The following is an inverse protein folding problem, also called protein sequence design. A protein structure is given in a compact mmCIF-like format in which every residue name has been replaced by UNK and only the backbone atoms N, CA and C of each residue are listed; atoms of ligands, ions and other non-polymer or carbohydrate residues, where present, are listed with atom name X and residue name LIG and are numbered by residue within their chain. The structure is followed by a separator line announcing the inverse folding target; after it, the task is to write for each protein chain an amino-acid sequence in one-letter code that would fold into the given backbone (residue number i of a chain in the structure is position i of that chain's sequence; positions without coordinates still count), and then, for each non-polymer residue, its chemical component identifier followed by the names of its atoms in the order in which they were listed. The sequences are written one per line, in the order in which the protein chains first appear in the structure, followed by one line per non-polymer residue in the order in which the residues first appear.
data_IF_683798126770
#
_entry.id   IF_683798126770
#
_cell.length_a   1.000
_cell.length_b   1.000
_cell.length_c   1.000
_cell.angle_alpha   90.00
_cell.angle_beta   90.00
_cell.angle_gamma   90.00
#
_symmetry.space_group_name_H-M   'P 1'
#
loop_
_entity.id
_entity.type
_entity.pdbx_description
1 polymer ?
#
# COMPACT_ATOMS: atom_id res chain seq x y z
N UNK A 1 3.00 -14.53 26.85
CA UNK A 1 1.62 -13.46 26.52
C UNK A 1 2.70 -12.32 27.29
N UNK A 2 3.02 -11.86 26.47
CA UNK A 2 3.69 -10.29 26.12
C UNK A 2 2.46 -9.85 26.32
N UNK A 3 2.93 -8.91 27.60
CA UNK A 3 2.55 -7.90 28.45
C UNK A 3 2.24 -6.89 27.18
N UNK A 4 1.36 -6.53 25.87
CA UNK A 4 1.42 -5.52 25.69
C UNK A 4 1.65 -3.76 26.13
N UNK A 5 2.29 -3.37 26.30
CA UNK A 5 2.59 -1.87 27.20
C UNK A 5 1.40 -1.30 26.28
N UNK A 6 0.44 -0.96 26.98
CA UNK A 6 -1.24 -0.20 26.69
C UNK A 6 -0.40 0.90 27.03
N UNK A 7 -0.21 1.70 26.06
CA UNK A 7 0.62 3.34 25.41
C UNK A 7 -1.05 3.79 25.47
N UNK A 8 -0.97 5.05 26.75
CA UNK A 8 -2.28 5.92 27.40
C UNK A 8 -2.52 7.08 25.87
N UNK A 9 -3.83 7.53 25.90
CA UNK A 9 -3.88 8.47 24.88
C UNK A 9 -3.28 9.79 25.20
N UNK A 10 -2.99 10.60 26.92
CA UNK A 10 -2.01 10.94 27.37
C UNK A 10 -0.24 10.71 26.68
N UNK A 11 0.15 9.95 26.70
CA UNK A 11 1.28 9.85 26.50
C UNK A 11 1.62 9.71 25.43
N UNK A 12 0.58 9.28 23.96
CA UNK A 12 0.90 9.84 22.86
C UNK A 12 0.63 11.22 22.69
N UNK A 13 -0.15 11.98 22.99
CA UNK A 13 -0.54 13.18 23.11
C UNK A 13 0.65 13.65 23.06
N UNK A 14 1.53 13.32 24.48
CA UNK A 14 3.08 14.33 24.40
C UNK A 14 3.85 14.40 23.55
N UNK A 15 3.76 12.51 22.76
CA UNK A 15 4.76 12.42 22.14
C UNK A 15 4.40 13.09 20.76
N UNK A 16 3.26 13.01 20.41
CA UNK A 16 3.05 13.93 19.19
C UNK A 16 3.24 15.64 18.99
N UNK A 17 2.98 15.61 20.20
CA UNK A 17 3.59 17.83 20.91
C UNK A 17 4.72 18.07 20.56
N UNK A 18 5.47 16.99 20.82
CA UNK A 18 7.09 16.89 20.63
C UNK A 18 7.81 16.54 19.67
N UNK A 19 7.20 16.00 18.98
CA UNK A 19 8.24 15.08 17.13
C UNK A 19 7.28 15.49 16.58
N UNK A 20 8.65 16.99 16.15
CA UNK A 20 8.49 17.79 15.08
C UNK A 20 8.27 16.91 13.47
N UNK A 21 8.26 15.56 13.53
CA UNK A 21 7.68 14.33 12.04
C UNK A 21 6.45 14.62 12.61
N UNK A 22 5.82 14.53 12.92
CA UNK A 22 4.35 14.11 13.81
C UNK A 22 3.31 15.48 13.58
N UNK A 23 2.84 15.22 11.94
CA UNK A 23 1.76 16.16 12.03
C UNK A 23 0.16 15.96 12.58
N UNK A 24 -0.89 16.49 13.39
CA UNK A 24 -1.78 16.08 13.98
C UNK A 24 -2.78 16.10 12.49
N UNK A 25 -3.87 15.30 12.47
CA UNK A 25 -5.17 15.45 11.33
C UNK A 25 -5.46 17.20 11.74
N UNK A 26 -5.59 17.89 10.44
CA UNK A 26 -6.67 19.20 10.44
C UNK A 26 -7.95 18.73 10.61
N UNK A 27 -8.32 18.19 9.64
CA UNK A 27 -9.57 17.40 9.56
C UNK A 27 -9.91 15.96 9.74
N UNK A 28 -9.93 15.46 10.71
CA UNK A 28 -9.68 14.22 11.30
C UNK A 28 -11.12 13.40 11.05
N UNK A 29 -10.95 12.46 10.05
CA UNK A 29 -12.02 11.59 9.52
C UNK A 29 -11.53 9.94 10.20
N UNK A 30 -12.95 9.67 10.61
CA UNK A 30 -12.74 7.85 10.95
C UNK A 30 -13.83 7.41 9.90
N UNK A 31 -12.88 5.96 8.78
CA UNK A 31 -13.50 5.67 8.11
C UNK A 31 -14.64 4.79 8.32
N UNK A 32 -16.21 4.52 8.16
CA UNK A 32 -17.11 4.35 8.44
C UNK A 32 -16.93 2.59 7.80
N UNK A 33 -16.26 2.47 7.15
CA UNK A 33 -15.43 0.65 6.93
C UNK A 33 -14.93 0.36 7.70
N UNK A 34 -14.41 0.67 9.12
CA UNK A 34 -13.91 0.04 10.45
C UNK A 34 -15.33 -0.57 11.02
N UNK A 35 -14.77 -2.11 11.49
CA UNK A 35 -16.08 -2.62 12.46
C UNK A 35 -15.67 -2.38 14.21
N UNK A 36 -16.51 -1.56 14.77
CA UNK A 36 -16.18 -1.12 15.88
C UNK A 36 -17.27 -1.60 16.97
N UNK A 37 -16.82 -2.61 17.81
CA UNK A 37 -17.29 -3.41 19.09
C UNK A 37 -16.94 -3.34 19.81
N UNK A 38 -18.06 -2.82 20.87
CA UNK A 38 -17.85 -2.72 21.93
C UNK A 38 -17.69 -3.81 23.18
N UNK A 39 -17.00 -3.60 24.19
CA UNK A 39 -16.24 -4.04 25.16
C UNK A 39 -16.76 -3.82 26.34
N UNK A 40 -16.59 -4.52 27.72
CA UNK A 40 -16.78 -4.08 28.78
C UNK A 40 -16.32 -3.31 29.62
N UNK A 41 -14.89 -2.70 29.07
CA UNK A 41 -14.08 -1.90 29.52
C UNK A 41 -13.37 -1.21 28.42
N UNK A 42 -13.93 -0.93 26.74
CA UNK A 42 -13.07 -0.74 25.66
C UNK A 42 -13.61 -0.64 24.38
N UNK A 43 -13.16 -0.85 23.21
CA UNK A 43 -13.52 -1.07 22.16
C UNK A 43 -12.90 -1.60 21.39
N UNK A 44 -13.35 -2.85 20.76
CA UNK A 44 -12.22 -3.41 19.44
C UNK A 44 -12.45 -2.89 18.18
N UNK A 45 -11.66 -2.40 17.25
CA UNK A 45 -11.79 -1.85 15.98
C UNK A 45 -10.96 -3.03 14.65
N UNK A 46 -11.94 -3.40 13.74
CA UNK A 46 -11.03 -4.58 13.10
C UNK A 46 -11.28 -3.34 11.66
N UNK A 47 -10.48 -4.16 10.79
CA UNK A 47 -10.40 -3.87 9.35
C UNK A 47 -9.34 -2.47 9.22
N UNK A 48 -8.98 -2.22 10.10
CA UNK A 48 -7.16 -1.22 9.69
C UNK A 48 -6.76 -2.58 9.44
N UNK A 49 -4.71 -1.91 9.09
CA UNK A 49 -3.54 -3.00 8.67
C UNK A 49 -3.83 -3.62 10.04
N UNK A 50 -3.50 -3.68 11.20
CA UNK A 50 -3.84 -3.86 12.40
C UNK A 50 -4.93 -3.93 13.23
N UNK A 51 -5.44 -4.84 13.79
CA UNK A 51 -6.65 -5.33 14.78
C UNK A 51 -5.96 -4.36 15.97
N UNK A 52 -7.18 -3.61 16.25
CA UNK A 52 -6.93 -2.16 17.41
C UNK A 52 -7.86 -2.42 19.02
N UNK A 53 -7.29 -3.05 19.56
CA UNK A 53 -8.08 -2.94 21.31
C UNK A 53 -7.44 -2.02 21.88
N UNK A 54 -8.65 -0.75 22.00
CA UNK A 54 -8.91 0.77 23.19
C UNK A 54 -9.50 0.38 24.34
N UNK A 55 -8.91 0.66 25.18
CA UNK A 55 -9.73 0.25 26.87
C UNK A 55 -8.83 1.40 27.24
N UNK A 56 -10.35 1.51 28.65
CA UNK A 56 -9.89 2.89 29.82
C UNK A 56 -11.29 3.32 29.46
N UNK A 57 -11.35 4.01 30.52
CA UNK A 57 -12.63 4.90 31.30
C UNK A 57 -12.94 5.99 30.41
N UNK A 58 -11.92 6.74 29.63
CA UNK A 58 -11.93 7.68 28.79
C UNK A 58 -12.88 7.06 27.60
N UNK A 59 -11.66 6.25 26.72
CA UNK A 59 -12.24 5.52 25.46
C UNK A 59 -13.67 4.66 25.72
N UNK A 60 -14.42 4.34 26.86
CA UNK A 60 -15.72 3.68 27.23
C UNK A 60 -17.13 4.65 26.84
N UNK A 61 -16.41 6.00 27.26
CA UNK A 61 -17.49 7.49 27.77
C UNK A 61 -17.57 8.53 26.52
N UNK A 62 -15.72 8.61 25.75
CA UNK A 62 -15.60 9.81 24.99
C UNK A 62 -15.98 9.03 23.64
N UNK A 63 -15.28 8.05 23.24
CA UNK A 63 -14.70 7.23 21.88
C UNK A 63 -16.48 7.57 21.13
N UNK A 64 -17.76 6.67 21.81
CA UNK A 64 -18.93 6.83 21.46
C UNK A 64 -19.69 7.99 21.00
N UNK A 65 -19.16 9.39 21.93
CA UNK A 65 -19.42 10.32 21.23
C UNK A 65 -18.63 11.32 20.28
N UNK A 66 -17.35 10.91 20.58
CA UNK A 66 -16.19 11.46 19.48
C UNK A 66 -16.30 11.15 18.22
N UNK A 67 -15.86 9.58 18.21
CA UNK A 67 -16.52 8.99 16.70
C UNK A 67 -17.46 9.40 15.62
N UNK A 68 -18.41 10.22 15.68
CA UNK A 68 -19.24 10.64 14.68
C UNK A 68 -19.11 11.92 14.60
N UNK A 69 -18.20 12.58 15.11
CA UNK A 69 -17.60 13.83 15.08
C UNK A 69 -16.62 14.22 13.87
N UNK A 70 -15.60 12.81 13.86
CA UNK A 70 -14.87 13.05 12.82
C UNK A 70 -14.92 12.30 11.61
N UNK A 71 -15.76 13.25 11.03
CA UNK A 71 -16.11 12.77 9.46
C UNK A 71 -15.61 14.10 8.89
N UNK A 72 -14.51 14.00 8.87
CA UNK A 72 -13.62 15.14 7.79
C UNK A 72 -14.04 16.46 7.48
N UNK A 73 -15.28 16.80 8.52
CA UNK A 73 -15.62 18.14 7.83
C UNK A 73 -15.13 19.41 9.53
N UNK A 74 -15.10 18.62 10.34
CA UNK A 74 -14.89 19.37 11.32
C UNK A 74 -13.33 19.35 11.61
N UNK A 75 -12.67 20.75 12.15
CA UNK A 75 -11.31 20.48 12.48
C UNK A 75 -10.83 20.13 14.05
N UNK A 76 -9.81 20.00 14.33
CA UNK A 76 -9.95 19.32 15.70
C UNK A 76 -10.59 20.18 16.97
N UNK A 77 -10.60 22.03 16.65
CA UNK A 77 -11.05 23.02 17.36
C UNK A 77 -12.44 22.92 17.50
N UNK A 78 -13.07 22.35 16.07
CA UNK A 78 -14.72 22.39 16.19
C UNK A 78 -15.20 21.18 16.85
N UNK A 79 -14.33 19.72 17.00
CA UNK A 79 -14.52 18.73 17.62
C UNK A 79 -14.46 18.62 19.14
N UNK A 80 -13.46 19.37 19.48
CA UNK A 80 -13.35 20.01 20.65
C UNK A 80 -14.87 20.49 21.44
N UNK A 81 -14.96 21.64 20.93
CA UNK A 81 -16.44 22.18 21.13
C UNK A 81 -17.42 21.83 21.45
N UNK A 82 -17.57 20.93 20.62
CA UNK A 82 -18.88 19.57 20.02
C UNK A 82 -19.01 18.65 21.35
N UNK A 83 -17.94 18.80 22.43
CA UNK A 83 -18.08 17.67 23.94
C UNK A 83 -17.34 18.28 24.35
N UNK A 84 -18.33 19.33 25.47
CA UNK A 84 -18.12 20.02 26.45
C UNK A 84 -18.01 19.73 27.37
N UNK A 85 -18.16 18.14 27.66
CA UNK A 85 -17.97 17.38 28.74
C UNK A 85 -16.74 16.74 29.16
N UNK A 86 -15.60 17.06 27.71
CA UNK A 86 -13.97 16.43 27.99
C UNK A 86 -13.45 17.91 27.36
N UNK A 87 -12.23 18.16 28.37
CA UNK A 87 -11.40 19.07 28.23
C UNK A 87 -10.53 18.78 26.58
N UNK A 88 -10.38 20.35 26.32
CA UNK A 88 -9.81 20.35 24.46
C UNK A 88 -8.23 19.29 24.93
N UNK A 89 -7.46 19.16 26.12
CA UNK A 89 -6.62 18.72 26.03
C UNK A 89 -6.85 16.69 26.14
N UNK A 90 -8.47 16.37 26.55
CA UNK A 90 -8.52 15.15 26.56
C UNK A 90 -9.15 14.47 25.14
N UNK A 91 -9.80 15.63 24.43
CA UNK A 91 -9.96 15.47 23.11
C UNK A 91 -8.73 15.41 22.19
N UNK A 92 -8.29 16.30 22.22
CA UNK A 92 -6.48 16.29 21.31
C UNK A 92 -5.83 15.06 21.32
N UNK A 93 -5.71 14.45 22.84
CA UNK A 93 -5.11 13.20 23.25
C UNK A 93 -5.73 11.86 22.93
N UNK A 94 -7.01 11.80 22.24
CA UNK A 94 -7.91 10.83 22.10
C UNK A 94 -7.35 10.89 20.64
N UNK A 95 -7.46 12.05 19.88
CA UNK A 95 -7.49 12.37 18.04
C UNK A 95 -5.75 11.70 17.94
N UNK A 96 -4.45 12.26 19.53
CA UNK A 96 -3.45 11.64 18.71
C UNK A 96 -3.54 10.40 18.81
N UNK A 97 -3.82 9.29 19.73
CA UNK A 97 -4.12 7.92 19.84
C UNK A 97 -4.82 7.20 18.94
N UNK A 98 -6.03 8.49 17.89
CA UNK A 98 -6.27 7.15 16.86
C UNK A 98 -5.55 7.45 15.87
N UNK A 99 -4.88 8.64 15.63
CA UNK A 99 -3.97 8.67 14.19
C UNK A 99 -2.36 7.81 14.71
N UNK A 100 -2.13 8.12 15.32
CA UNK A 100 -1.05 7.09 16.36
C UNK A 100 -1.65 5.35 15.79
N UNK A 101 -3.03 5.68 15.57
CA UNK A 101 -2.62 3.45 15.71
C UNK A 101 -3.53 3.42 14.20
N UNK A 102 -3.81 4.87 12.72
CA UNK A 102 -3.58 4.39 11.53
C UNK A 102 -5.84 4.29 11.41
N UNK A 103 -6.06 4.66 12.92
CA UNK A 103 -7.69 4.96 12.55
C UNK A 103 -8.21 6.05 12.13
N UNK A 104 -7.57 7.14 12.02
CA UNK A 104 -8.01 8.42 10.98
C UNK A 104 -7.45 8.95 10.04
N UNK A 105 -7.86 9.56 9.11
CA UNK A 105 -7.26 9.90 7.49
C UNK A 105 -6.89 11.74 7.82
N UNK A 106 -6.73 12.77 7.27
CA UNK A 106 -6.85 13.54 7.35
C UNK A 106 -7.56 14.37 5.84
N UNK A 107 -9.22 14.63 5.97
CA UNK A 107 -9.32 15.56 4.77
C UNK A 107 -9.65 16.84 4.41
N UNK A 108 -8.55 17.40 5.35
CA UNK A 108 -7.97 18.26 5.04
C UNK A 108 -6.97 18.55 3.58
N UNK A 109 -6.28 17.31 3.42
CA UNK A 109 -4.84 16.76 2.43
C UNK A 109 -5.56 16.52 0.92
N UNK A 110 -7.77 16.19 1.35
CA UNK A 110 -8.09 15.42 -0.49
C UNK A 110 -7.98 16.62 -1.00
N UNK A 111 -7.70 15.92 -2.35
CA UNK A 111 -7.25 16.95 -3.68
C UNK A 111 -8.91 17.67 -3.85
N UNK A 112 -8.50 19.02 -4.25
CA UNK A 112 -9.51 19.62 -4.86
C UNK A 112 -10.04 19.41 -6.72
N UNK A 113 -11.00 18.78 -6.26
CA UNK A 113 -11.72 18.67 -7.62
C UNK A 113 -12.13 17.14 -7.46
N UNK A 114 -11.08 16.61 -6.90
CA UNK A 114 -11.06 14.66 -6.65
C UNK A 114 -12.30 13.90 -5.57
N UNK A 115 -13.33 13.72 -6.24
CA UNK A 115 -14.05 13.82 -5.36
C UNK A 115 -14.58 12.21 -5.10
N UNK A 116 -14.93 11.43 -3.73
CA UNK A 116 -14.64 10.27 -3.51
C UNK A 116 -15.97 9.50 -4.24
N UNK A 117 -17.04 10.33 -4.42
CA UNK A 117 -17.97 9.65 -5.28
C UNK A 117 -18.11 9.05 -6.87
N UNK A 118 -16.34 9.57 -7.25
CA UNK A 118 -15.99 9.02 -8.74
C UNK A 118 -15.07 8.19 -8.37
N UNK A 119 -14.79 7.17 -7.35
CA UNK A 119 -14.08 5.66 -7.12
C UNK A 119 -14.44 4.79 -6.75
N UNK A 120 -14.56 3.77 -6.93
CA UNK A 120 -14.87 2.44 -6.83
C UNK A 120 -15.24 2.75 -5.19
N UNK A 121 -16.50 2.01 -4.31
CA UNK A 121 -16.85 2.28 -2.73
C UNK A 121 -15.51 0.87 -2.35
N UNK A 122 -15.24 -0.09 -2.94
CA UNK A 122 -14.78 -0.84 -2.40
C UNK A 122 -12.92 -1.01 -2.33
N UNK A 123 -12.40 -0.14 -3.29
CA UNK A 123 -11.46 0.38 -3.67
C UNK A 123 -11.42 1.52 -2.52
N UNK A 124 -11.97 2.63 -2.93
CA UNK A 124 -12.24 3.70 -1.91
C UNK A 124 -11.60 3.17 -0.01
N UNK A 125 -12.54 2.14 0.24
CA UNK A 125 -13.29 1.93 1.80
C UNK A 125 -11.33 0.99 2.04
N UNK A 126 -10.79 0.09 0.73
CA UNK A 126 -9.57 -0.60 0.70
C UNK A 126 -8.57 0.55 1.55
N UNK A 127 -8.32 1.82 0.52
CA UNK A 127 -7.42 2.82 0.65
C UNK A 127 -7.68 3.43 2.21
N UNK A 128 -9.00 3.67 2.77
CA UNK A 128 -9.30 3.98 4.13
C UNK A 128 -8.53 3.40 5.00
N UNK A 129 -8.77 2.18 4.75
CA UNK A 129 -8.55 1.34 5.89
C UNK A 129 -6.67 0.86 5.97
N UNK A 130 -5.91 1.51 5.30
CA UNK A 130 -4.35 1.06 4.81
C UNK A 130 -3.61 2.55 4.48
N UNK A 131 -4.30 3.87 4.50
CA UNK A 131 -3.58 5.25 4.43
C UNK A 131 -2.25 5.18 5.79
N UNK A 132 -2.23 4.48 7.03
CA UNK A 132 -1.30 4.49 7.85
C UNK A 132 -0.18 3.65 7.29
N UNK A 133 -0.39 2.69 6.24
CA UNK A 133 0.83 1.24 6.22
C UNK A 133 2.33 2.27 6.10
N UNK A 134 2.02 3.50 5.02
CA UNK A 134 3.02 4.25 4.55
C UNK A 134 3.52 5.66 5.40
N UNK A 135 2.73 6.21 5.49
CA UNK A 135 1.82 7.51 5.98
C UNK A 135 2.85 8.38 4.94
N UNK A 136 2.68 8.17 4.08
CA UNK A 136 3.05 8.79 2.65
C UNK A 136 2.03 9.85 2.12
N UNK A 137 0.54 9.48 2.31
CA UNK A 137 -0.74 10.19 2.26
C UNK A 137 -1.42 10.18 3.54
N UNK A 138 -1.78 11.51 3.63
CA UNK A 138 -2.60 11.67 5.18
C UNK A 138 -3.62 11.40 4.44
N UNK A 139 -4.51 10.87 3.28
CA UNK A 139 -6.29 10.74 3.55
C UNK A 139 -5.73 9.52 1.53
N UNK A 140 -7.22 8.90 2.10
CA UNK A 140 -7.58 7.79 1.00
C UNK A 140 -7.55 8.55 -0.21
N UNK A 141 -8.44 9.71 -0.94
CA UNK A 141 -8.47 10.28 -1.65
C UNK A 141 -7.04 11.10 -2.19
N UNK A 142 -5.83 11.23 -1.58
CA UNK A 142 -4.42 11.78 -1.97
C UNK A 142 -4.27 10.73 -2.59
N UNK A 143 -4.05 9.23 -1.85
CA UNK A 143 -3.28 8.28 -1.94
C UNK A 143 -3.92 7.65 -3.95
N UNK A 144 -5.31 8.21 -3.73
CA UNK A 144 -6.23 8.15 -4.99
C UNK A 144 -5.66 8.40 -6.19
N UNK A 145 -5.61 9.74 -6.19
CA UNK A 145 -5.28 11.01 -6.92
C UNK A 145 -4.49 10.46 -7.82
N UNK A 146 -2.99 10.12 -6.58
CA UNK A 146 -1.92 10.14 -6.81
C UNK A 146 -1.58 8.71 -7.99
N UNK A 147 -2.44 7.38 -7.32
CA UNK A 147 -2.61 6.38 -8.31
C UNK A 147 -3.49 6.82 -9.86
N UNK A 148 -4.42 7.48 -9.76
CA UNK A 148 -4.97 8.32 -11.24
C UNK A 148 -4.07 9.51 -11.79
N UNK A 149 -2.92 9.49 -11.20
CA UNK A 149 -2.04 10.49 -12.50
C UNK A 149 -0.38 9.57 -12.51
N UNK A 150 -0.77 7.70 -12.05
CA UNK A 150 0.34 7.02 -12.83
C UNK A 150 0.20 6.29 -13.93
N UNK A 151 0.84 5.96 -14.43
CA UNK A 151 1.37 5.15 -15.60
C UNK A 151 2.10 4.06 -15.59
N UNK A 152 1.38 2.96 -16.32
CA UNK A 152 1.77 1.51 -15.96
C UNK A 152 1.97 0.89 -17.30
N UNK A 153 3.45 0.60 -17.64
CA UNK A 153 3.10 -0.38 -18.93
C UNK A 153 2.91 -1.75 -18.52
N UNK A 154 2.07 -2.64 -19.36
CA UNK A 154 2.43 -3.98 -18.74
C UNK A 154 2.96 -4.69 -20.69
N UNK A 155 3.98 -5.68 -19.75
CA UNK A 155 4.79 -6.61 -20.90
C UNK A 155 4.24 -8.12 -20.71
N UNK A 156 3.65 -8.83 -21.28
CA UNK A 156 3.61 -10.24 -20.74
C UNK A 156 4.32 -11.22 -22.01
N UNK A 157 4.59 -12.14 -21.67
CA UNK A 157 5.14 -13.14 -22.87
C UNK A 157 4.36 -14.44 -21.98
N UNK A 158 4.01 -15.63 -22.92
CA UNK A 158 4.39 -17.10 -22.41
C UNK A 158 2.67 -17.24 -23.50
N UNK A 159 2.30 -18.71 -22.80
CA UNK A 159 1.01 -19.29 -23.42
C UNK A 159 0.16 -18.81 -23.46
N UNK A 160 -0.39 -17.70 -22.42
CA UNK A 160 -2.01 -16.82 -22.44
C UNK A 160 -1.36 -15.64 -22.87
N UNK A 161 -2.11 -15.50 -24.31
CA UNK A 161 -1.73 -13.97 -25.41
C UNK A 161 -2.56 -13.12 -24.00
N UNK A 162 -3.90 -12.90 -23.64
CA UNK A 162 -4.72 -11.92 -23.23
C UNK A 162 -4.28 -11.52 -21.80
N UNK A 163 -3.37 -11.97 -21.51
CA UNK A 163 -3.23 -11.77 -19.72
C UNK A 163 -2.59 -10.25 -19.67
N UNK A 164 -1.51 -9.78 -20.34
CA UNK A 164 -1.44 -8.34 -20.09
C UNK A 164 -2.56 -7.11 -20.66
N UNK A 165 -3.70 -7.90 -21.19
CA UNK A 165 -4.77 -7.05 -21.44
C UNK A 165 -6.10 -7.36 -20.03
N UNK A 166 -5.67 -8.52 -19.62
CA UNK A 166 -6.80 -8.29 -18.04
C UNK A 166 -5.92 -7.70 -16.90
N UNK A 167 -4.22 -7.92 -16.95
CA UNK A 167 -4.09 -7.33 -15.74
C UNK A 167 -4.11 -5.72 -16.39
N UNK A 168 -4.24 -5.25 -17.19
CA UNK A 168 -4.84 -3.45 -17.12
C UNK A 168 -5.81 -3.25 -17.30
N UNK A 169 -7.15 -4.28 -17.29
CA UNK A 169 -8.35 -3.49 -17.01
C UNK A 169 -8.53 -3.88 -15.40
N UNK A 170 -7.65 -4.88 -14.71
CA UNK A 170 -8.03 -4.49 -13.06
C UNK A 170 -7.16 -3.62 -12.56
N UNK A 171 -6.13 -2.66 -13.23
CA UNK A 171 -5.16 -1.93 -13.02
C UNK A 171 -6.14 -0.39 -12.69
N UNK A 172 -6.79 -0.64 -14.04
CA UNK A 172 -7.82 0.69 -14.81
C UNK A 172 -8.91 0.71 -13.41
N UNK A 173 -9.52 -0.69 -12.94
CA UNK A 173 -10.38 -1.08 -12.25
C UNK A 173 -10.50 -0.14 -10.55
N UNK A 174 -9.04 -0.20 -10.64
CA UNK A 174 -8.86 0.28 -9.27
C UNK A 174 -7.83 1.64 -9.36
N UNK A 175 -8.11 1.99 -10.06
CA UNK A 175 -8.28 3.27 -10.17
C UNK A 175 -6.51 4.07 -10.70
N UNK A 176 -5.77 3.38 -11.43
CA UNK A 176 -4.88 3.77 -12.61
C UNK A 176 -4.97 4.40 -13.60
N UNK A 177 -4.14 5.85 -13.15
CA UNK A 177 -4.58 6.68 -14.43
C UNK A 177 -4.36 6.14 -15.83
N UNK A 178 -3.81 5.75 -16.21
CA UNK A 178 -3.40 5.35 -17.36
C UNK A 178 -3.00 3.79 -17.60
N UNK A 179 -3.30 3.07 -18.43
CA UNK A 179 -2.79 1.75 -18.20
C UNK A 179 -2.22 1.30 -19.76
N UNK A 180 -1.50 0.49 -19.83
CA UNK A 180 -1.43 -0.02 -21.65
C UNK A 180 -0.36 -1.65 -21.60
N UNK A 181 -1.08 -2.57 -22.35
CA UNK A 181 -0.75 -3.42 -22.57
C UNK A 181 0.30 -3.23 -23.59
N UNK A 182 1.66 -3.70 -23.76
CA UNK A 182 2.55 -3.55 -24.71
C UNK A 182 3.36 -4.85 -25.23
N UNK A 183 3.79 -4.78 -26.71
CA UNK A 183 4.70 -5.63 -27.32
C UNK A 183 6.25 -5.29 -27.31
N UNK A 184 6.54 -6.75 -26.99
CA UNK A 184 8.12 -6.72 -26.89
C UNK A 184 8.48 -6.27 -27.90
N UNK A 185 9.83 -4.89 -27.92
CA UNK A 185 10.35 -4.53 -28.88
C UNK A 185 9.53 -2.59 -28.77
N UNK A 186 8.83 -2.63 -28.20
CA UNK A 186 8.21 -1.78 -28.12
C UNK A 186 8.97 -0.27 -27.51
N UNK A 187 9.09 0.85 -27.51
CA UNK A 187 9.99 2.18 -27.39
C UNK A 187 9.63 2.95 -25.88
N UNK A 188 9.82 2.45 -24.73
CA UNK A 188 9.56 2.71 -23.90
C UNK A 188 9.77 4.17 -23.77
N UNK A 189 10.13 5.38 -24.04
CA UNK A 189 10.69 6.43 -23.77
C UNK A 189 9.64 7.10 -24.41
N UNK A 190 8.99 6.49 -25.88
CA UNK A 190 7.45 7.13 -26.74
C UNK A 190 6.17 6.82 -25.46
N UNK A 191 6.53 5.98 -24.57
CA UNK A 191 4.76 5.49 -23.97
C UNK A 191 4.46 6.32 -22.93
N UNK A 192 5.29 6.91 -21.88
CA UNK A 192 5.51 7.47 -20.98
C UNK A 192 5.51 9.01 -21.00
N UNK A 193 4.06 9.49 -20.67
CA UNK A 193 4.31 11.15 -20.76
C UNK A 193 5.30 11.66 -19.79
N UNK A 194 6.53 12.55 -19.96
CA UNK A 194 7.35 13.19 -19.22
C UNK A 194 6.76 13.97 -18.33
N UNK A 195 5.45 14.10 -18.03
CA UNK A 195 4.75 14.84 -17.15
C UNK A 195 4.17 13.62 -16.19
N UNK A 196 4.37 12.78 -16.11
CA UNK A 196 3.49 11.60 -15.19
C UNK A 196 4.12 11.48 -13.91
N UNK A 197 3.69 11.89 -12.65
CA UNK A 197 4.42 11.77 -11.30
C UNK A 197 4.65 10.09 -11.09
N UNK A 198 4.34 9.34 -11.33
CA UNK A 198 4.61 8.06 -10.87
C UNK A 198 4.88 7.27 -12.77
N UNK A 199 5.73 6.26 -12.70
CA UNK A 199 5.86 5.05 -14.20
C UNK A 199 6.04 4.41 -13.71
N UNK A 200 5.47 3.03 -13.92
CA UNK A 200 5.95 1.64 -13.84
C UNK A 200 5.97 0.95 -15.26
N UNK A 201 7.00 -0.15 -15.18
CA UNK A 201 6.74 -1.50 -16.17
C UNK A 201 6.18 -2.48 -15.43
N UNK A 202 5.05 -3.59 -16.06
CA UNK A 202 5.13 -4.21 -15.33
C UNK A 202 5.01 -5.60 -16.28
N UNK A 203 6.20 -6.49 -15.69
CA UNK A 203 6.43 -7.79 -16.96
C UNK A 203 5.76 -8.86 -16.19
N UNK A 204 5.15 -9.85 -16.58
CA UNK A 204 4.51 -11.22 -16.28
C UNK A 204 5.09 -12.34 -17.16
N UNK A 205 5.83 -13.13 -16.66
CA UNK A 205 6.34 -14.17 -17.35
C UNK A 205 5.92 -15.16 -17.05
N UNK A 206 5.04 -15.96 -17.86
CA UNK A 206 4.60 -17.52 -17.74
C UNK A 206 5.73 -18.09 -18.21
N UNK A 207 6.10 -19.16 -17.67
CA UNK A 207 7.23 -20.37 -17.79
C UNK A 207 8.83 -19.86 -17.52
N UNK A 208 9.45 -20.21 -18.98
CA UNK A 208 10.90 -19.88 -18.78
C UNK A 208 11.40 -18.38 -19.15
N UNK A 209 12.23 -17.73 -18.51
CA UNK A 209 12.71 -16.74 -18.38
C UNK A 209 13.91 -16.43 -19.78
N UNK A 210 13.43 -15.53 -20.66
CA UNK A 210 14.43 -14.95 -21.71
C UNK A 210 14.96 -14.04 -20.86
N UNK A 211 16.36 -14.41 -20.58
CA UNK A 211 17.12 -14.05 -20.02
C UNK A 211 17.71 -12.72 -20.49
N UNK A 212 18.14 -13.15 -21.82
CA UNK A 212 18.33 -12.08 -22.44
C UNK A 212 17.68 -10.97 -23.21
N UNK A 213 15.91 -11.28 -23.14
CA UNK A 213 14.48 -10.22 -23.31
C UNK A 213 14.69 -9.46 -21.84
N UNK A 214 14.90 -10.22 -20.73
CA UNK A 214 15.05 -9.06 -19.49
C UNK A 214 15.98 -8.69 -19.35
N UNK A 215 17.24 -8.70 -20.06
CA UNK A 215 18.60 -7.61 -19.65
C UNK A 215 18.17 -6.58 -20.96
N UNK A 216 17.89 -6.62 -21.61
CA UNK A 216 17.68 -5.54 -23.11
C UNK A 216 16.53 -4.63 -22.26
N UNK A 217 15.24 -5.54 -21.60
CA UNK A 217 14.41 -4.32 -21.06
C UNK A 217 14.99 -3.34 -19.69
N UNK A 218 15.69 -4.44 -19.28
CA UNK A 218 16.24 -3.28 -17.61
C UNK A 218 17.42 -1.99 -18.38
N UNK A 219 18.14 -2.46 -19.35
CA UNK A 219 18.95 -1.37 -19.90
C UNK A 219 17.91 0.08 -20.78
N UNK A 220 16.88 -1.02 -20.95
CA UNK A 220 15.76 0.39 -21.59
C UNK A 220 14.92 0.69 -20.40
N UNK A 221 14.83 0.36 -19.77
CA UNK A 221 14.04 0.86 -18.33
C UNK A 221 15.14 1.79 -17.41
N UNK A 222 16.27 1.13 -17.16
CA UNK A 222 17.64 2.00 -16.71
C UNK A 222 17.68 3.67 -17.60
N UNK A 223 17.89 3.41 -19.20
CA UNK A 223 18.16 4.33 -19.71
C UNK A 223 16.92 5.56 -19.59
N UNK A 224 15.77 5.20 -19.46
CA UNK A 224 14.61 6.42 -19.59
C UNK A 224 13.98 6.60 -18.00
N UNK A 225 15.12 5.99 -17.04
CA UNK A 225 14.78 6.20 -15.35
C UNK A 225 13.39 5.79 -14.94
N UNK A 226 13.11 4.23 -15.80
CA UNK A 226 11.56 3.33 -15.34
C UNK A 226 11.97 2.43 -14.31
N UNK A 227 11.27 2.46 -13.42
CA UNK A 227 11.12 1.16 -12.57
C UNK A 227 10.33 0.05 -13.20
N UNK A 228 10.88 -0.79 -13.27
CA UNK A 228 9.89 -2.27 -13.28
C UNK A 228 9.39 -3.34 -12.03
N UNK A 229 8.74 -3.74 -12.26
CA UNK A 229 8.45 -5.10 -11.54
C UNK A 229 8.25 -6.42 -12.08
N UNK A 230 8.72 -7.02 -12.10
CA UNK A 230 9.15 -8.33 -12.50
C UNK A 230 7.58 -9.68 -12.01
N UNK A 231 6.90 -10.56 -12.77
CA UNK A 231 6.14 -11.25 -11.97
C UNK A 231 6.56 -12.46 -12.57
N UNK A 232 6.80 -13.71 -12.25
CA UNK A 232 7.11 -15.07 -12.61
C UNK A 232 6.04 -15.87 -12.23
N UNK A 233 5.48 -16.94 -13.21
CA UNK A 233 4.31 -17.76 -13.22
C UNK A 233 4.87 -19.27 -14.14
N UNK A 234 5.41 -20.46 -13.08
CA UNK A 234 5.36 -21.97 -13.41
C UNK A 234 4.33 -22.16 -13.35
N UNK A 235 3.22 -22.32 -13.81
CA UNK A 235 2.52 -23.47 -13.85
C UNK A 235 2.84 -24.63 -13.28
N UNK A 236 4.08 -25.50 -13.90
CA UNK A 236 4.52 -27.03 -13.71
C UNK A 236 4.85 -27.20 -12.51
N UNK A 237 5.44 -25.83 -11.86
CA UNK A 237 5.86 -26.04 -10.51
C UNK A 237 5.02 -25.69 -9.32
N UNK A 238 3.92 -25.00 -10.42
CA UNK A 238 2.89 -24.05 -9.12
C UNK A 238 3.59 -22.69 -8.40
N UNK A 239 4.10 -22.03 -8.84
CA UNK A 239 4.73 -21.02 -8.47
C UNK A 239 4.36 -19.48 -8.67
N UNK A 240 4.39 -18.63 -8.38
CA UNK A 240 4.38 -17.39 -8.78
C UNK A 240 5.43 -16.98 -7.89
N UNK A 241 5.90 -15.74 -8.44
CA UNK A 241 6.73 -15.18 -7.99
C UNK A 241 6.58 -13.36 -8.27
N UNK A 242 6.40 -12.68 -7.19
CA UNK A 242 6.09 -11.13 -7.56
C UNK A 242 7.20 -10.63 -7.00
N UNK A 243 8.33 -9.97 -7.82
CA UNK A 243 9.60 -9.28 -7.96
C UNK A 243 10.31 -10.10 -8.67
N UNK A 244 11.55 -8.89 -8.74
CA UNK A 244 12.02 -8.47 -7.88
C UNK A 244 11.61 -7.05 -8.56
N UNK A 245 11.13 -5.84 -7.26
CA UNK A 245 11.15 -4.83 -8.22
C UNK A 245 12.20 -3.88 -8.39
N UNK A 246 12.76 -3.56 -9.69
CA UNK A 246 14.11 -2.51 -10.38
C UNK A 246 13.93 -1.46 -10.46
N UNK A 247 14.64 -0.61 -9.37
CA UNK A 247 15.03 0.77 -10.07
C UNK A 247 16.30 0.92 -9.79
N UNK A 248 16.42 1.89 -10.84
CA UNK A 248 17.83 2.18 -10.89
C UNK A 248 18.66 3.20 -10.23
N UNK A 249 19.25 2.91 -9.43
CA UNK A 249 20.25 3.05 -8.13
C UNK A 249 20.17 3.20 -6.75
N UNK A 250 18.63 2.22 -6.55
CA UNK A 250 18.08 2.01 -5.99
C UNK A 250 17.97 0.34 -5.26
N UNK A 251 18.16 0.09 -6.16
CA UNK A 251 17.94 -2.08 -6.29
C UNK A 251 19.07 -2.18 -7.36
N UNK A 252 19.12 -3.74 -6.44
CA UNK A 252 20.03 -4.02 -7.94
C UNK A 252 19.37 -4.39 -9.06
N UNK A 253 20.04 -4.07 -10.23
CA UNK A 253 19.69 -4.45 -11.43
C UNK A 253 19.40 -6.08 -12.17
N UNK A 254 18.91 -6.37 -12.99
CA UNK A 254 18.15 -7.64 -13.22
C UNK A 254 19.67 -8.72 -13.59
N UNK A 255 21.00 -7.95 -13.96
CA UNK A 255 22.06 -8.94 -14.06
C UNK A 255 22.43 -10.06 -12.89
N UNK A 256 22.41 -8.74 -11.99
CA UNK A 256 22.71 -8.68 -10.71
C UNK A 256 21.73 -9.86 -9.87
N UNK A 257 20.32 -9.79 -9.90
CA UNK A 257 19.25 -10.85 -9.89
C UNK A 257 19.39 -12.15 -10.31
N UNK A 258 20.06 -12.27 -12.25
CA UNK A 258 20.17 -13.58 -12.86
C UNK A 258 21.06 -14.08 -12.33
N UNK A 259 21.99 -13.45 -11.98
CA UNK A 259 23.41 -13.80 -11.45
C UNK A 259 22.94 -15.04 -10.45
N UNK A 260 22.82 -14.16 -9.08
CA UNK A 260 22.38 -14.98 -7.62
C UNK A 260 21.30 -15.48 -7.43
N UNK A 261 20.34 -15.68 -8.82
CA UNK A 261 19.70 -16.94 -9.04
C UNK A 261 20.11 -18.14 -9.68
N UNK A 262 21.03 -17.87 -10.51
CA UNK A 262 21.80 -18.98 -10.95
C UNK A 262 22.54 -19.70 -9.95
N UNK A 263 23.04 -19.29 -9.23
CA UNK A 263 24.09 -19.68 -7.92
C UNK A 263 23.29 -20.57 -6.99
N UNK A 264 22.01 -20.01 -7.04
CA UNK A 264 20.81 -20.96 -5.91
C UNK A 264 20.22 -21.94 -6.84
N UNK A 265 20.30 -21.82 -8.24
CA UNK A 265 19.61 -23.30 -9.08
C UNK A 265 20.31 -24.33 -8.72
N UNK A 266 20.97 -24.66 -7.98
CA UNK A 266 21.19 -26.44 -7.52
C UNK A 266 20.01 -27.03 -7.40
N UNK A 267 20.30 -27.81 -8.27
CA UNK A 267 18.71 -29.20 -8.78
C UNK A 267 18.48 -29.52 -7.36
N UNK A 268 16.82 -29.62 -7.02
CA UNK A 268 16.45 -30.61 -5.78
C UNK A 268 16.80 -31.79 -6.23
N UNK A 269 18.13 -32.38 -4.76
CA UNK A 269 18.43 -33.21 -5.03
C UNK A 269 17.15 -34.35 -4.60
N UNK A 270 17.20 -35.13 -5.70
CA UNK A 270 15.41 -35.66 -6.00
C UNK A 270 15.05 -36.77 -4.40
N UNK A 271 14.63 -36.13 -3.60
CA UNK A 271 13.88 -37.00 -2.52
C UNK A 271 13.19 -35.65 -1.24
N UNK A 272 12.41 -34.48 -1.86
CA UNK A 272 11.42 -33.73 -1.05
C UNK A 272 10.36 -34.10 -1.47
N UNK A 273 9.24 -35.16 -0.74
CA UNK A 273 7.91 -35.05 -1.02
C UNK A 273 7.39 -33.86 -0.63
N UNK A 274 7.72 -32.47 -1.51
CA UNK A 274 6.63 -31.74 -1.38
C UNK A 274 5.06 -32.49 -1.89
N UNK A 275 3.95 -32.42 -0.59
CA UNK A 275 2.51 -33.04 -0.68
C UNK A 275 2.47 -31.88 -1.84
N UNK A 276 1.83 -32.48 -3.22
CA UNK A 276 0.89 -31.57 -4.33
C UNK A 276 -0.35 -31.28 -3.47
N UNK A 277 -0.15 -30.29 -3.20
CA UNK A 277 -1.57 -29.39 -2.73
C UNK A 277 -2.01 -28.86 -4.09
N UNK A 278 -3.49 -28.39 -3.69
CA UNK A 278 -4.16 -28.10 -4.90
C UNK A 278 -4.04 -26.61 -4.86
N UNK A 279 -2.92 -25.74 -4.95
CA UNK A 279 -2.73 -24.83 -4.49
C UNK A 279 -1.33 -24.28 -5.31
N UNK A 280 -1.52 -22.47 -5.68
CA UNK A 280 -0.31 -21.95 -5.92
C UNK A 280 0.41 -21.18 -4.71
N UNK A 281 1.72 -21.88 -5.00
CA UNK A 281 2.81 -21.31 -3.92
C UNK A 281 3.08 -19.45 -5.05
N UNK A 282 3.33 -18.65 -3.63
CA UNK A 282 3.09 -17.26 -3.92
C UNK A 282 4.57 -16.95 -3.52
N UNK A 283 5.88 -16.15 -4.03
CA UNK A 283 6.79 -15.50 -3.45
C UNK A 283 6.76 -14.35 -3.52
N UNK A 284 7.00 -13.66 -2.75
CA UNK A 284 7.30 -12.16 -2.63
C UNK A 284 8.55 -11.98 -2.50
N UNK A 285 9.26 -11.43 -3.19
CA UNK A 285 10.66 -10.49 -3.31
C UNK A 285 10.58 -9.16 -2.44
N UNK A 286 9.93 -10.07 -0.98
CA UNK A 286 10.19 -8.61 0.51
C UNK A 286 11.64 -8.04 0.52
N UNK A 287 12.66 -8.79 0.66
CA UNK A 287 14.35 -8.55 0.42
C UNK A 287 15.15 -7.42 -0.66
N UNK A 288 14.71 -6.09 -0.27
CA UNK A 288 16.37 -5.73 -1.47
C UNK A 288 17.29 -6.28 -1.48
N UNK A 289 18.44 -6.82 -1.76
CA UNK A 289 19.43 -6.98 -1.32
C UNK A 289 20.49 -5.57 -2.10
N UNK A 290 20.10 -4.68 -0.89
CA UNK A 290 21.16 -3.63 -0.89
C UNK A 290 22.37 -3.96 -1.28
N UNK A 291 22.94 -3.46 -2.78
CA UNK A 291 24.33 -3.73 -2.83
C UNK A 291 25.64 -2.55 -1.83
N UNK A 292 25.55 -2.77 -0.97
CA UNK A 292 26.60 -2.00 -0.60
C UNK A 292 27.91 -2.01 -1.75
N UNK A 293 28.27 -0.21 -1.89
CA UNK A 293 29.18 -0.30 -2.91
C UNK A 293 30.45 0.08 -1.91
#
# INVERSE_FOLDING_TARGET
MLAEKLISAEHMGRAVLFDPQFMMPQRPHFPKDFVVVPLKDGLLIEGAADQQVLRGKATKKLLPRLLPLLDGKHTLEEVAQAVPDASVKMVFNMIALLYTRGLLEDSAADPAGFEATSVDPQVLSYFRRHVDTTRVNHSALESLARLASAQVAVLAYGPSPDIAEEICTQLEQTGVGMVSALEWGADLGKLFEKQADRRLVVVLVEGQEDQELLQELDEQCARYALPWLRVGIDLKRRVAEMGPYFERGETACYRCFARANAEFAEEPDGTGDLQVGQHLEVRLWAQMLVLET
#
